data_IF_107213844713
#
_entry.id   IF_107213844713
#
_cell.length_a   1.000
_cell.length_b   1.000
_cell.length_c   1.000
_cell.angle_alpha   90.00
_cell.angle_beta   90.00
_cell.angle_gamma   90.00
#
_symmetry.space_group_name_H-M   'P 1'
#
loop_
_entity.id
_entity.type
_entity.pdbx_description
1 polymer ?
#
# COMPACT_ATOMS: atom_id res chain seq x y z
N UNK A 1 -21.35 -17.42 -40.73
CA UNK A 1 -21.44 -18.04 -39.44
C UNK A 1 -20.25 -18.49 -38.60
N UNK A 2 -19.05 -18.32 -39.70
CA UNK A 2 -17.45 -18.58 -39.05
C UNK A 2 -16.65 -17.75 -38.79
N UNK A 3 -17.34 -16.25 -39.20
CA UNK A 3 -16.62 -14.86 -39.18
C UNK A 3 -16.65 -14.54 -37.52
N UNK A 4 -18.17 -14.50 -37.08
CA UNK A 4 -18.57 -13.75 -35.76
C UNK A 4 -17.55 -14.86 -34.99
N UNK A 5 -16.52 -15.79 -35.09
CA UNK A 5 -16.37 -17.10 -33.62
C UNK A 5 -15.04 -16.22 -33.56
N UNK A 6 -14.67 -15.35 -34.27
CA UNK A 6 -12.87 -14.96 -34.53
C UNK A 6 -12.54 -14.03 -33.57
N UNK A 7 -14.32 -13.29 -34.09
CA UNK A 7 -14.05 -11.93 -33.10
C UNK A 7 -14.24 -12.04 -30.98
N UNK A 8 -15.54 -13.02 -31.17
CA UNK A 8 -15.22 -13.72 -29.71
C UNK A 8 -14.36 -14.08 -29.02
N UNK A 9 -13.23 -14.65 -29.50
CA UNK A 9 -11.98 -15.18 -29.68
C UNK A 9 -11.03 -14.00 -29.10
N UNK A 10 -11.13 -13.08 -29.85
CA UNK A 10 -10.55 -11.34 -29.99
C UNK A 10 -10.68 -10.96 -27.98
N UNK A 11 -12.32 -10.80 -27.91
CA UNK A 11 -12.55 -10.46 -26.75
C UNK A 11 -12.54 -11.15 -25.21
N UNK A 12 -12.34 -12.54 -25.59
CA UNK A 12 -11.55 -12.86 -24.63
C UNK A 12 -10.06 -13.09 -24.14
N UNK A 13 -9.86 -12.89 -24.58
CA UNK A 13 -8.09 -12.72 -25.02
C UNK A 13 -7.74 -11.14 -23.57
N UNK A 14 -8.88 -10.50 -23.74
CA UNK A 14 -8.84 -9.08 -23.61
C UNK A 14 -8.74 -8.84 -21.98
N UNK A 15 -9.36 -10.11 -21.63
CA UNK A 15 -10.15 -10.55 -20.24
C UNK A 15 -9.07 -11.75 -18.97
N UNK A 16 -7.70 -11.64 -19.99
CA UNK A 16 -6.55 -12.71 -19.13
C UNK A 16 -5.65 -12.19 -18.85
N UNK A 17 -5.24 -10.68 -18.67
CA UNK A 17 -4.27 -10.15 -18.35
C UNK A 17 -5.15 -9.31 -17.10
N UNK A 18 -5.60 -9.23 -16.61
CA UNK A 18 -6.24 -9.16 -15.68
C UNK A 18 -6.03 -10.18 -14.16
N UNK A 19 -5.53 -11.20 -14.54
CA UNK A 19 -5.20 -12.37 -13.56
C UNK A 19 -4.08 -11.81 -12.62
N UNK A 20 -4.42 -10.60 -11.88
CA UNK A 20 -3.55 -10.26 -10.58
C UNK A 20 -2.97 -12.13 -10.26
N UNK A 21 -1.70 -12.19 -9.97
CA UNK A 21 -1.20 -12.99 -9.32
C UNK A 21 -1.09 -13.16 -8.08
N UNK A 22 -2.07 -13.61 -6.94
CA UNK A 22 -2.47 -13.34 -5.68
C UNK A 22 -1.07 -13.49 -5.44
N UNK A 23 -0.75 -13.12 -4.17
CA UNK A 23 0.91 -13.10 -3.69
C UNK A 23 0.76 -14.62 -2.63
N UNK A 24 1.47 -15.48 -3.45
CA UNK A 24 1.16 -16.57 -2.99
C UNK A 24 2.33 -16.81 -1.93
N UNK A 25 3.80 -15.72 -1.54
CA UNK A 25 4.39 -15.57 -0.70
C UNK A 25 4.10 -15.49 0.66
N UNK A 26 4.11 -16.09 1.95
CA UNK A 26 4.10 -15.53 3.72
C UNK A 26 4.79 -13.98 3.35
N UNK A 27 3.45 -12.82 3.70
CA UNK A 27 4.56 -11.76 4.12
C UNK A 27 5.30 -12.02 5.57
N UNK A 28 6.15 -10.89 5.20
CA UNK A 28 7.09 -10.97 6.05
C UNK A 28 6.37 -9.55 7.05
N UNK A 29 7.06 -9.76 8.35
CA UNK A 29 5.86 -9.09 9.53
C UNK A 29 7.10 -7.97 10.20
N UNK A 30 7.39 -7.40 10.18
CA UNK A 30 8.54 -6.22 10.89
C UNK A 30 7.91 -5.26 12.00
N UNK A 31 7.98 -5.34 13.64
CA UNK A 31 7.74 -4.85 14.37
C UNK A 31 8.50 -4.22 14.73
N UNK A 32 8.31 -2.62 14.97
CA UNK A 32 9.12 -1.90 15.50
C UNK A 32 8.56 -0.78 16.35
N UNK A 33 8.69 -0.77 17.99
CA UNK A 33 8.42 -0.44 18.86
C UNK A 33 9.37 0.97 19.23
N UNK A 34 9.24 2.12 19.84
CA UNK A 34 9.70 3.29 20.40
C UNK A 34 9.32 3.18 21.94
N UNK A 35 10.67 3.25 22.36
CA UNK A 35 10.73 3.28 24.08
C UNK A 35 10.58 4.90 24.37
N UNK A 36 9.79 5.22 25.35
CA UNK A 36 9.40 6.46 25.91
C UNK A 36 9.16 7.12 24.68
N UNK A 37 8.93 7.48 23.62
CA UNK A 37 8.06 7.90 23.07
C UNK A 37 6.76 8.71 22.83
N UNK A 38 6.34 9.86 22.74
CA UNK A 38 4.85 10.16 22.36
C UNK A 38 4.72 10.77 21.54
N UNK A 39 3.09 10.71 21.57
CA UNK A 39 2.82 11.22 20.21
C UNK A 39 3.14 12.24 19.24
N UNK A 40 3.61 13.27 20.07
CA UNK A 40 4.11 14.39 20.20
C UNK A 40 5.26 14.45 18.92
N UNK A 41 6.08 13.50 19.56
CA UNK A 41 7.69 13.60 18.94
C UNK A 41 7.47 12.47 17.61
N UNK A 42 6.51 12.17 16.85
CA UNK A 42 6.44 11.80 15.49
C UNK A 42 5.33 12.89 14.85
N UNK A 43 6.39 13.53 13.82
CA UNK A 43 5.84 14.26 12.90
C UNK A 43 4.90 14.03 12.11
N UNK A 44 4.72 12.63 11.98
CA UNK A 44 3.71 12.33 11.05
C UNK A 44 2.05 12.73 11.55
N UNK A 45 1.99 12.77 12.96
CA UNK A 45 0.77 12.95 13.96
C UNK A 45 0.60 14.32 14.54
N UNK A 46 1.71 15.59 14.66
CA UNK A 46 1.72 16.63 14.72
C UNK A 46 2.13 17.43 13.75
N UNK A 47 2.38 17.39 12.73
CA UNK A 47 2.74 17.66 10.74
C UNK A 47 4.40 18.79 11.62
N UNK A 48 4.92 18.54 12.47
CA UNK A 48 6.07 19.01 12.65
C UNK A 48 6.09 20.41 13.49
N UNK A 49 5.14 20.41 14.33
CA UNK A 49 4.70 21.21 14.98
C UNK A 49 5.52 21.69 16.21
N UNK A 50 6.45 20.80 16.94
CA UNK A 50 7.36 20.78 17.91
C UNK A 50 8.56 21.12 17.32
N UNK A 51 8.92 21.53 15.77
CA UNK A 51 10.31 21.67 15.07
C UNK A 51 11.23 20.57 14.55
N UNK A 52 10.73 19.23 14.59
CA UNK A 52 11.67 17.74 14.71
C UNK A 52 11.03 16.98 13.27
N UNK A 53 11.68 16.87 12.40
CA UNK A 53 11.10 15.97 11.51
C UNK A 53 11.53 14.33 11.79
N UNK A 54 10.82 13.37 11.36
CA UNK A 54 10.76 11.92 10.97
C UNK A 54 10.58 11.78 9.92
N UNK A 55 11.35 12.06 8.66
CA UNK A 55 10.81 12.17 7.59
C UNK A 55 11.00 10.35 6.93
N UNK A 56 11.12 9.42 7.70
CA UNK A 56 11.29 8.14 7.33
C UNK A 56 9.96 7.30 8.08
N UNK A 57 9.79 7.83 9.17
CA UNK A 57 8.54 7.27 9.96
C UNK A 57 7.20 8.15 9.15
N UNK A 58 7.14 9.33 8.75
CA UNK A 58 6.39 10.07 7.87
C UNK A 58 5.82 9.33 6.33
N UNK A 59 7.41 8.86 5.71
CA UNK A 59 7.05 8.27 4.43
C UNK A 59 6.11 6.87 4.66
N UNK A 60 5.92 6.16 5.75
CA UNK A 60 5.53 4.74 6.10
C UNK A 60 3.94 5.23 6.56
N UNK A 61 4.01 6.22 7.46
CA UNK A 61 2.78 6.70 7.37
C UNK A 61 1.91 7.14 6.34
N UNK A 62 2.35 7.96 5.62
CA UNK A 62 1.80 8.13 4.24
C UNK A 62 1.65 7.20 3.07
N UNK A 63 2.87 6.19 2.83
CA UNK A 63 2.52 4.85 2.16
C UNK A 63 1.34 3.86 2.50
N UNK A 64 1.18 3.96 3.73
CA UNK A 64 0.49 3.39 4.58
C UNK A 64 -1.27 3.70 5.36
N UNK A 65 -1.03 3.53 6.80
CA UNK A 65 -2.14 3.97 7.28
C UNK A 65 -1.36 5.04 8.88
N UNK A 66 -1.78 5.69 9.28
CA UNK A 66 -1.90 6.46 10.29
C UNK A 66 -2.96 6.52 11.17
N UNK A 67 -3.03 5.72 12.09
CA UNK A 67 -4.26 5.79 13.40
C UNK A 67 -3.67 6.41 14.40
N UNK A 68 -5.00 7.41 15.07
CA UNK A 68 -5.35 8.73 14.95
C UNK A 68 -5.96 8.70 16.56
N UNK A 69 -6.57 7.62 17.10
CA UNK A 69 -7.41 7.46 17.62
C UNK A 69 -7.06 6.67 18.92
#
# INVERSE_FOLDING_TARGET
MKTNQRLAALACGLVTLGAAFAQNKKPNILVIFGDDIGIPQVSAYTQGLMGYRTPNIDRIAKEGALFTD
#
